data_IF_470548868149
#
_entry.id   IF_470548868149
#
_cell.length_a   1.000
_cell.length_b   1.000
_cell.length_c   1.000
_cell.angle_alpha   90.00
_cell.angle_beta   90.00
_cell.angle_gamma   90.00
#
_symmetry.space_group_name_H-M   'P 1'
#
loop_
_entity.id
_entity.type
_entity.pdbx_description
1 polymer ?
#
# COMPACT_ATOMS: atom_id res chain seq x y z
N UNK A 1 -10.67 -20.80 14.81
CA UNK A 1 -11.09 -19.94 13.56
C UNK A 1 -9.48 -19.81 12.08
N UNK A 2 -10.89 -19.98 11.12
CA UNK A 2 -10.10 -19.84 9.98
C UNK A 2 -9.39 -19.01 9.24
N UNK A 3 -8.16 -19.50 8.78
CA UNK A 3 -6.64 -18.25 8.63
C UNK A 3 -6.14 -18.99 7.04
N UNK A 4 -5.94 -17.85 6.21
CA UNK A 4 -5.28 -18.47 5.44
C UNK A 4 -3.36 -18.57 5.71
N UNK A 5 -2.59 -19.65 6.00
CA UNK A 5 -1.44 -20.03 6.63
C UNK A 5 -0.50 -19.84 5.73
N UNK A 6 1.01 -19.48 5.52
CA UNK A 6 1.78 -19.36 4.98
C UNK A 6 3.37 -20.26 5.59
N UNK A 7 3.45 -21.10 4.96
CA UNK A 7 3.91 -22.13 5.12
C UNK A 7 5.45 -22.09 4.55
N UNK A 8 5.72 -21.00 3.20
CA UNK A 8 6.55 -20.75 2.05
C UNK A 8 6.21 -20.76 0.87
N UNK A 9 7.61 -20.59 0.19
CA UNK A 9 7.37 -20.47 -1.61
C UNK A 9 5.80 -21.54 -1.88
N UNK A 10 5.28 -20.62 -2.26
CA UNK A 10 3.74 -21.39 -3.08
C UNK A 10 3.18 -22.25 -2.23
N UNK A 11 3.44 -22.11 -0.82
CA UNK A 11 2.54 -22.93 0.30
C UNK A 11 1.71 -22.25 1.39
N UNK A 12 0.61 -21.92 0.76
CA UNK A 12 -0.82 -21.24 1.87
C UNK A 12 -1.62 -22.35 1.97
N UNK A 13 -2.18 -22.33 3.06
CA UNK A 13 -3.22 -23.33 3.42
C UNK A 13 -4.31 -22.61 4.36
N UNK A 14 -5.54 -22.82 3.79
CA UNK A 14 -6.27 -22.80 4.54
C UNK A 14 -6.69 -23.59 5.84
N UNK A 15 -7.03 -23.13 7.29
CA UNK A 15 -6.96 -24.09 7.96
C UNK A 15 -7.35 -23.36 9.53
N UNK A 16 -8.09 -24.23 10.00
CA UNK A 16 -8.12 -23.93 11.62
C UNK A 16 -7.24 -23.39 12.58
N UNK A 17 -7.63 -22.47 13.04
CA UNK A 17 -6.00 -22.49 14.08
C UNK A 17 -6.75 -21.48 15.37
N UNK A 18 -6.20 -21.24 16.40
CA UNK A 18 -6.73 -20.56 17.75
C UNK A 18 -6.90 -19.20 17.44
N UNK A 19 -7.96 -18.60 18.01
CA UNK A 19 -8.14 -17.44 18.22
C UNK A 19 -6.93 -16.87 19.24
N UNK A 20 -6.66 -15.68 18.21
CA UNK A 20 -5.43 -14.99 19.39
C UNK A 20 -6.15 -14.44 20.68
N UNK A 21 -5.27 -14.60 21.57
CA UNK A 21 -5.93 -14.21 22.47
C UNK A 21 -5.41 -12.52 23.33
N UNK A 22 -6.47 -11.43 22.78
CA UNK A 22 -5.47 -10.23 23.31
C UNK A 22 -4.83 -10.10 24.62
N UNK A 23 -3.89 -9.13 24.72
CA UNK A 23 -3.03 -8.98 25.67
C UNK A 23 -3.77 -7.75 26.15
N UNK A 24 -3.16 -7.30 27.21
CA UNK A 24 -3.76 -6.16 28.20
C UNK A 24 -4.24 -4.51 27.50
N UNK A 25 -3.34 -4.56 26.13
CA UNK A 25 -3.99 -3.33 25.53
C UNK A 25 -4.35 -3.70 24.76
N UNK A 26 -4.27 -5.01 23.69
CA UNK A 26 -5.01 -5.18 22.43
C UNK A 26 -6.52 -4.77 22.74
N UNK A 27 -7.26 -5.18 21.31
CA UNK A 27 -8.52 -5.70 21.06
C UNK A 27 -8.22 -6.60 19.73
N UNK A 28 -9.15 -7.56 20.17
CA UNK A 28 -9.34 -8.45 18.73
C UNK A 28 -10.60 -7.93 18.28
N UNK A 29 -10.34 -8.14 17.34
CA UNK A 29 -11.31 -7.55 16.16
C UNK A 29 -11.47 -8.56 14.98
N UNK A 30 -13.06 -8.42 14.92
CA UNK A 30 -13.30 -9.59 13.67
C UNK A 30 -13.41 -8.98 12.91
N UNK A 31 -12.35 -9.70 11.72
CA UNK A 31 -12.06 -8.83 10.15
C UNK A 31 -13.37 -9.39 9.55
N UNK A 32 -13.50 -8.44 8.88
CA UNK A 32 -14.70 -8.25 7.73
C UNK A 32 -14.22 -8.32 6.11
N UNK A 33 -12.83 -7.64 5.84
CA UNK A 33 -12.28 -7.55 4.60
C UNK A 33 -10.73 -7.37 4.45
N UNK A 34 -9.62 -7.83 4.11
CA UNK A 34 -8.60 -7.73 3.67
C UNK A 34 -8.07 -7.91 2.13
N UNK A 35 -6.95 -6.67 1.91
CA UNK A 35 -6.34 -6.72 0.56
C UNK A 35 -5.84 -7.68 0.18
N UNK A 36 -5.61 -7.88 -1.03
CA UNK A 36 -4.12 -8.86 -0.76
C UNK A 36 -3.13 -7.42 -1.63
N UNK A 37 -1.93 -7.84 -1.02
CA UNK A 37 -0.81 -6.76 -1.57
C UNK A 37 0.23 -7.51 -2.48
N UNK A 38 1.06 -6.65 -3.21
CA UNK A 38 1.61 -7.14 -3.82
C UNK A 38 3.18 -8.00 -3.03
N UNK A 39 3.20 -7.40 -1.64
CA UNK A 39 4.42 -8.20 -0.67
C UNK A 39 3.70 -9.31 -0.51
N UNK A 40 2.11 -9.38 -0.41
CA UNK A 40 2.20 -11.43 0.21
C UNK A 40 2.35 -11.98 -1.03
N UNK A 41 2.19 -11.42 -2.34
CA UNK A 41 2.28 -12.07 -3.42
C UNK A 41 4.06 -12.55 -4.22
N UNK A 42 5.01 -11.73 -3.34
CA UNK A 42 6.58 -12.23 -3.10
C UNK A 42 6.80 -12.99 -2.17
N UNK A 43 6.08 -12.77 -0.82
CA UNK A 43 6.31 -13.76 -0.37
C UNK A 43 5.84 -15.00 -0.96
N UNK A 44 4.48 -15.20 -1.43
CA UNK A 44 3.66 -16.01 -1.77
C UNK A 44 4.64 -17.11 -3.16
N UNK A 45 5.55 -15.86 -3.79
CA UNK A 45 5.89 -16.53 -5.21
C UNK A 45 7.73 -17.24 -5.13
N UNK A 46 8.31 -15.84 -4.59
CA UNK A 46 9.62 -15.65 -4.18
C UNK A 46 10.17 -16.94 -2.97
N UNK A 47 9.28 -17.12 -1.82
CA UNK A 47 9.73 -17.95 -1.36
C UNK A 47 9.75 -16.77 0.54
N UNK A 48 9.68 -16.62 1.94
CA UNK A 48 10.33 -15.60 2.59
C UNK A 48 10.97 -14.60 2.45
N UNK A 49 10.57 -13.59 1.80
CA UNK A 49 11.34 -12.22 1.74
C UNK A 49 11.75 -11.33 2.59
N UNK A 50 10.00 -10.98 3.36
CA UNK A 50 10.23 -10.15 4.60
C UNK A 50 9.14 -11.07 5.59
N UNK A 51 8.56 -11.79 5.24
CA UNK A 51 8.27 -13.29 6.36
C UNK A 51 9.72 -13.74 7.15
N UNK A 52 9.73 -14.03 8.42
CA UNK A 52 10.56 -13.98 9.36
C UNK A 52 10.53 -15.49 8.74
N UNK A 53 11.67 -16.31 9.37
CA UNK A 53 11.67 -17.74 9.34
C UNK A 53 12.61 -18.38 11.03
N UNK A 54 12.23 -19.78 11.16
CA UNK A 54 12.50 -20.33 12.52
C UNK A 54 13.95 -19.81 13.10
N UNK A 55 14.65 -20.25 11.92
CA UNK A 55 15.95 -20.09 12.66
C UNK A 55 16.44 -17.76 13.04
N UNK A 56 15.17 -17.17 12.35
CA UNK A 56 15.67 -15.96 12.51
C UNK A 56 14.34 -15.18 12.72
N UNK A 57 13.71 -15.60 14.24
CA UNK A 57 12.00 -14.48 14.59
C UNK A 57 12.16 -13.22 14.17
N UNK A 58 10.91 -12.87 14.27
CA UNK A 58 11.32 -11.41 14.08
C UNK A 58 11.89 -11.05 15.90
N UNK A 59 12.57 -10.11 16.07
CA UNK A 59 12.66 -9.56 17.19
C UNK A 59 11.89 -9.17 18.18
N UNK A 60 10.42 -8.60 17.85
CA UNK A 60 9.52 -7.97 18.66
C UNK A 60 8.15 -8.97 19.05
N UNK A 61 8.03 -9.89 17.97
CA UNK A 61 6.83 -10.82 17.94
C UNK A 61 7.06 -11.65 17.84
N UNK A 62 8.15 -12.53 18.08
CA UNK A 62 8.84 -13.84 18.52
C UNK A 62 8.65 -14.68 16.92
N UNK A 63 7.47 -13.80 15.91
CA UNK A 63 6.85 -14.39 14.73
C UNK A 63 7.62 -15.24 13.19
N UNK A 64 7.55 -16.24 13.12
CA UNK A 64 7.92 -16.86 12.07
C UNK A 64 6.97 -17.92 11.34
N UNK A 65 7.15 -18.21 10.20
CA UNK A 65 6.58 -19.15 9.39
C UNK A 65 6.46 -20.41 10.08
N UNK A 66 5.16 -20.65 10.04
CA UNK A 66 3.55 -20.61 9.44
C UNK A 66 3.43 -19.41 10.04
N UNK A 67 3.09 -18.08 9.28
CA UNK A 67 1.95 -16.97 9.46
C UNK A 67 0.43 -17.00 9.31
N UNK A 68 -0.33 -16.63 9.85
CA UNK A 68 -1.43 -15.47 9.38
C UNK A 68 -0.91 -15.11 8.04
N UNK A 69 -1.42 -14.41 6.62
CA UNK A 69 -0.39 -13.86 6.05
C UNK A 69 -1.96 -12.14 6.27
N UNK A 70 -1.49 -10.93 5.69
CA UNK A 70 -2.48 -10.41 5.18
C UNK A 70 -2.30 -9.03 6.23
N UNK A 71 -2.05 -7.94 5.69
CA UNK A 71 -1.89 -6.33 6.12
C UNK A 71 -2.80 -5.32 5.85
N UNK A 72 -3.29 -5.50 5.21
CA UNK A 72 -4.65 -4.60 4.78
C UNK A 72 -5.81 -4.90 5.03
N UNK A 73 -6.07 -4.87 6.25
CA UNK A 73 -7.53 -5.15 6.87
C UNK A 73 -8.51 -4.27 7.88
N UNK A 74 -9.50 -4.39 8.22
CA UNK A 74 -10.36 -3.97 8.68
C UNK A 74 -11.51 -4.78 9.34
N UNK A 75 -12.55 -4.18 10.34
CA UNK A 75 -13.36 -5.24 10.98
C UNK A 75 -14.22 -4.66 11.57
N UNK A 76 -14.66 -5.13 12.75
CA UNK A 76 -15.15 -4.46 14.41
C UNK A 76 -14.72 -4.85 15.66
N UNK A 77 -14.59 -4.17 16.50
CA UNK A 77 -14.38 -4.95 17.65
C UNK A 77 -14.96 -5.79 18.16
N UNK A 78 -14.51 -7.02 18.65
CA UNK A 78 -15.10 -7.86 19.22
C UNK A 78 -15.26 -8.07 20.78
N UNK A 79 -13.98 -7.55 21.30
CA UNK A 79 -13.28 -7.31 22.66
C UNK A 79 -12.34 -6.25 22.36
N UNK A 80 -12.53 -5.91 23.75
CA UNK A 80 -11.62 -4.70 24.15
C UNK A 80 -11.21 -4.81 25.43
N UNK A 81 -10.02 -4.48 25.77
CA UNK A 81 -9.31 -4.37 27.33
C UNK A 81 -10.42 -3.23 28.32
N UNK A 82 -10.68 -3.68 29.31
CA UNK A 82 -10.74 -2.60 30.47
C UNK A 82 -10.37 -1.09 30.26
N UNK A 83 -11.21 0.12 30.02
CA UNK A 83 -11.21 1.72 29.32
C UNK A 83 -10.43 1.91 28.57
N UNK A 84 -11.13 0.56 27.54
CA UNK A 84 -10.44 1.02 26.40
C UNK A 84 -10.97 2.10 25.54
N UNK A 85 -10.98 2.71 24.72
CA UNK A 85 -11.01 3.96 23.68
C UNK A 85 -12.35 3.49 23.05
N UNK A 86 -12.53 2.34 22.53
CA UNK A 86 -12.90 1.57 21.60
C UNK A 86 -14.65 1.02 22.12
N UNK A 87 -15.75 0.42 21.68
CA UNK A 87 -16.45 -0.11 22.10
C UNK A 87 -16.95 -1.42 20.89
N UNK A 88 -17.63 -2.47 22.10
CA UNK A 88 -17.73 -4.13 20.81
C UNK A 88 -18.71 -3.08 19.54
N UNK A 89 -18.00 -4.31 18.44
CA UNK A 89 -19.20 -3.48 17.15
C UNK A 89 -18.63 -2.43 16.41
N UNK A 90 -17.83 -1.83 17.13
CA UNK A 90 -17.40 -0.64 16.46
C UNK A 90 -16.10 -0.57 15.28
N UNK A 91 -16.43 -0.19 14.13
CA UNK A 91 -16.08 -0.40 12.76
C UNK A 91 -14.64 0.09 13.31
N UNK A 92 -13.38 -0.20 12.85
CA UNK A 92 -11.80 -0.02 12.97
C UNK A 92 -11.39 -0.22 11.68
N UNK A 93 -10.28 0.64 11.51
CA UNK A 93 -9.49 -0.14 10.73
C UNK A 93 -7.99 -0.19 11.20
N UNK A 94 -6.72 -1.20 11.28
CA UNK A 94 -6.12 -1.61 11.68
C UNK A 94 -4.88 -0.80 10.71
N UNK A 95 -3.90 -0.17 11.74
CA UNK A 95 -2.33 -0.04 11.20
C UNK A 95 -1.46 -1.54 11.63
N UNK A 96 -0.99 -2.29 10.10
CA UNK A 96 -0.55 -3.28 10.54
C UNK A 96 0.99 -3.61 11.23
N UNK A 97 1.22 -2.38 11.27
CA UNK A 97 2.66 -2.07 11.56
C UNK A 97 2.82 -2.54 13.22
N UNK A 98 4.25 -3.16 13.24
CA UNK A 98 4.66 -3.35 14.63
C UNK A 98 5.93 -2.75 14.90
N UNK A 99 5.79 -1.64 15.71
CA UNK A 99 6.56 -0.81 16.34
C UNK A 99 7.98 -1.28 17.51
N UNK A 100 9.05 -0.63 17.72
CA UNK A 100 9.77 -1.04 18.86
C UNK A 100 9.57 0.59 19.55
N UNK A 101 9.33 1.29 19.82
CA UNK A 101 8.83 2.47 19.96
C UNK A 101 9.99 3.43 20.75
N UNK A 102 10.81 2.45 20.49
CA UNK A 102 12.37 3.18 21.32
C UNK A 102 13.53 3.41 20.57
N UNK A 103 13.14 3.12 19.26
CA UNK A 103 14.55 3.38 18.20
C UNK A 103 14.40 5.02 17.82
N UNK A 104 15.56 5.68 17.55
CA UNK A 104 15.62 6.81 16.62
C UNK A 104 13.93 7.40 15.96
N UNK A 105 14.08 6.67 14.81
CA UNK A 105 13.07 6.61 14.21
C UNK A 105 11.85 6.48 14.38
N UNK A 106 11.16 5.80 15.30
CA UNK A 106 10.20 5.88 16.73
C UNK A 106 10.00 6.77 17.60
N UNK A 107 11.41 7.70 17.62
CA UNK A 107 11.08 8.39 18.88
C UNK A 107 11.00 10.18 18.13
N UNK A 108 10.98 9.91 16.71
CA UNK A 108 11.11 11.25 15.87
C UNK A 108 9.57 10.55 14.79
N UNK A 109 8.73 10.15 15.06
CA UNK A 109 7.84 10.21 14.27
C UNK A 109 7.82 9.53 13.00
N UNK A 110 8.80 8.87 12.64
CA UNK A 110 9.08 8.32 11.28
C UNK A 110 9.13 6.51 11.49
N UNK A 111 8.63 6.16 12.31
CA UNK A 111 7.85 4.88 12.89
C UNK A 111 8.08 3.56 11.74
N UNK A 112 7.86 4.21 10.00
CA UNK A 112 7.96 3.52 8.66
C UNK A 112 9.46 3.24 8.58
N UNK A 113 10.32 3.63 9.39
CA UNK A 113 12.22 3.27 9.29
C UNK A 113 12.45 2.75 10.67
N UNK A 114 11.39 1.78 11.24
CA UNK A 114 11.92 1.33 12.73
C UNK A 114 13.16 0.16 12.49
N UNK A 115 13.85 0.16 13.22
CA UNK A 115 15.11 -1.03 13.37
C UNK A 115 14.45 -2.42 13.45
N UNK A 116 13.59 -2.44 13.90
CA UNK A 116 12.77 -3.86 14.05
C UNK A 116 11.42 -3.55 13.46
N UNK A 117 11.28 -2.89 12.69
CA UNK A 117 9.81 -3.29 11.88
C UNK A 117 9.44 -4.52 11.82
N UNK A 118 7.81 -4.44 11.94
CA UNK A 118 7.46 -5.94 11.26
C UNK A 118 5.80 -5.31 10.89
N UNK A 119 5.14 -6.34 10.39
CA UNK A 119 3.69 -5.89 10.28
C UNK A 119 2.98 -7.50 10.36
N UNK A 120 1.56 -7.08 11.06
CA UNK A 120 0.69 -7.98 11.52
C UNK A 120 0.17 -8.58 10.11
N UNK A 121 0.24 -9.74 9.90
CA UNK A 121 0.14 -10.16 8.36
C UNK A 121 1.41 -10.49 7.14
N UNK A 122 2.51 -10.48 8.55
CA UNK A 122 4.11 -10.77 7.85
C UNK A 122 4.59 -11.48 8.88
N UNK A 123 4.88 -10.36 9.95
CA UNK A 123 6.04 -11.10 10.80
C UNK A 123 4.95 -10.99 12.70
N UNK A 124 3.79 -10.98 12.41
CA UNK A 124 2.61 -10.83 13.19
C UNK A 124 2.62 -11.61 14.66
N UNK A 125 3.25 -13.13 14.57
CA UNK A 125 3.14 -13.97 15.58
C UNK A 125 2.18 -14.34 16.09
N UNK A 126 1.83 -14.56 16.72
CA UNK A 126 0.70 -14.58 18.30
C UNK A 126 -0.62 -13.97 17.67
N UNK A 127 -0.57 -12.65 17.19
CA UNK A 127 -1.36 -11.66 17.29
C UNK A 127 -2.46 -11.52 15.71
N UNK A 128 -1.66 -12.60 14.83
CA UNK A 128 -2.37 -13.15 13.66
C UNK A 128 -2.10 -12.44 12.43
N UNK A 129 -3.77 -12.02 11.55
CA UNK A 129 -3.20 -11.58 10.18
C UNK A 129 -4.71 -11.17 9.76
N UNK A 130 -5.08 -10.40 8.75
CA UNK A 130 -5.84 -9.81 8.63
C UNK A 130 -6.81 -10.55 7.41
N UNK A 131 -6.12 -11.77 6.85
CA UNK A 131 -6.55 -13.34 6.05
C UNK A 131 -6.96 -14.22 7.17
N UNK A 132 -7.81 -14.04 8.01
CA UNK A 132 -8.27 -14.58 9.29
C UNK A 132 -9.91 -13.78 9.33
N UNK A 133 -9.91 -14.89 10.85
CA UNK A 133 -11.40 -14.50 10.73
C UNK A 133 -11.18 -13.23 12.31
N UNK A 134 -9.93 -13.68 12.98
CA UNK A 134 -9.96 -12.51 14.53
C UNK A 134 -8.47 -11.99 13.91
N UNK A 135 -7.87 -10.57 14.66
CA UNK A 135 -6.85 -10.43 14.96
C UNK A 135 -6.73 -9.87 16.23
N UNK A 136 -5.51 -10.02 16.92
CA UNK A 136 -5.25 -9.14 17.97
C UNK A 136 -4.44 -8.22 18.13
N UNK A 137 -4.63 -6.25 17.90
CA UNK A 137 -4.13 -5.65 17.75
C UNK A 137 -4.29 -4.46 18.77
N UNK A 138 -3.11 -3.81 18.91
CA UNK A 138 -2.80 -2.78 19.87
C UNK A 138 -3.74 -1.36 19.72
N UNK A 139 -4.30 -1.47 20.50
CA UNK A 139 -5.56 -0.41 20.69
C UNK A 139 -5.03 1.00 19.99
N UNK A 140 -3.58 1.58 20.02
CA UNK A 140 -3.27 2.81 19.37
C UNK A 140 -2.97 2.70 18.07
N UNK A 141 -2.68 1.30 17.40
CA UNK A 141 -2.80 0.80 15.86
C UNK A 141 -4.42 0.60 15.44
N UNK A 142 -5.40 1.16 16.07
CA UNK A 142 -6.27 0.56 15.22
C UNK A 142 -6.97 2.74 15.54
N UNK A 143 -7.90 2.44 14.31
CA UNK A 143 -8.45 3.69 13.89
C UNK A 143 -10.03 3.63 13.77
N UNK A 144 -10.81 4.14 14.45
CA UNK A 144 -12.28 4.93 14.38
C UNK A 144 -12.47 5.03 12.81
N UNK A 145 -13.71 4.22 11.97
CA UNK A 145 -14.33 4.74 10.92
C UNK A 145 -15.42 5.12 11.01
N UNK A 146 -15.57 6.44 10.18
CA UNK A 146 -16.76 6.59 10.19
C UNK A 146 -18.17 5.86 9.85
N UNK A 147 -19.24 6.23 10.27
CA UNK A 147 -20.34 5.61 9.61
C UNK A 147 -20.50 5.42 8.47
N UNK A 148 -20.14 6.51 7.41
CA UNK A 148 -20.28 6.80 6.02
C UNK A 148 -19.24 5.92 5.12
N UNK A 149 -18.15 5.35 5.89
CA UNK A 149 -17.24 4.51 5.06
C UNK A 149 -17.30 3.22 4.92
N UNK A 150 -18.10 2.33 4.18
CA UNK A 150 -17.97 1.10 3.90
C UNK A 150 -16.67 0.47 4.20
N UNK A 151 -16.86 -0.74 4.79
CA UNK A 151 -16.10 -1.43 5.54
C UNK A 151 -14.94 -2.22 4.54
N UNK A 152 -15.83 -2.57 3.37
CA UNK A 152 -15.03 -3.10 1.95
C UNK A 152 -13.65 -2.37 1.62
N UNK A 153 -14.03 -1.04 1.78
CA UNK A 153 -13.17 0.31 0.76
C UNK A 153 -12.99 0.76 1.96
N UNK A 154 -12.57 0.31 2.99
CA UNK A 154 -11.87 0.54 4.20
C UNK A 154 -10.81 -0.31 4.23
N UNK A 155 -10.46 -1.23 3.93
CA UNK A 155 -9.43 -2.22 3.83
C UNK A 155 -8.38 -1.36 2.81
N UNK A 156 -8.99 -0.04 1.34
CA UNK A 156 -8.08 0.50 0.79
C UNK A 156 -7.79 1.52 1.54
N UNK A 157 -7.90 1.71 3.01
CA UNK A 157 -6.81 2.99 3.61
C UNK A 157 -5.47 2.90 3.76
N UNK A 158 -4.68 1.12 3.88
CA UNK A 158 -3.67 1.08 3.88
C UNK A 158 -2.65 1.73 2.78
N UNK A 159 -3.08 0.60 1.63
CA UNK A 159 -2.70 1.27 0.42
C UNK A 159 -2.86 2.72 0.02
N UNK A 160 -3.55 3.82 0.19
CA UNK A 160 -3.93 4.84 0.05
C UNK A 160 -3.05 6.02 0.68
N UNK A 161 -2.88 5.06 1.66
CA UNK A 161 -1.70 5.72 3.13
C UNK A 161 -0.13 5.28 2.19
N UNK A 162 0.39 4.33 1.84
CA UNK A 162 1.45 4.22 1.13
C UNK A 162 1.58 5.57 -0.07
N UNK A 163 0.65 5.63 -0.57
CA UNK A 163 0.47 6.55 -1.86
C UNK A 163 0.35 8.16 -0.92
N UNK A 164 -0.51 8.16 0.08
CA UNK A 164 -0.47 9.31 0.79
C UNK A 164 0.86 10.15 1.35
N UNK A 165 1.95 9.10 1.82
CA UNK A 165 3.23 9.32 2.43
C UNK A 165 3.85 9.64 1.45
N UNK A 166 3.81 8.67 0.33
CA UNK A 166 4.87 8.90 -0.61
C UNK A 166 4.80 10.74 -1.43
N UNK A 167 3.32 11.40 -1.45
CA UNK A 167 2.92 12.70 -1.23
C UNK A 167 4.01 13.67 -0.66
N UNK A 168 3.48 13.08 0.75
CA UNK A 168 4.24 13.96 1.82
C UNK A 168 5.79 14.46 2.28
N UNK A 169 6.16 12.78 1.45
CA UNK A 169 8.19 12.98 1.53
C UNK A 169 8.61 14.33 0.98
N UNK A 170 7.98 15.49 -0.31
CA UNK A 170 8.12 16.11 -1.02
C UNK A 170 8.26 17.67 0.24
N UNK A 171 7.55 17.21 0.85
CA UNK A 171 7.12 18.69 1.91
C UNK A 171 7.55 20.25 1.29
N UNK A 172 6.60 20.12 0.33
CA UNK A 172 6.24 21.58 -0.39
C UNK A 172 5.09 21.14 -0.92
N UNK A 173 4.33 22.43 -1.22
CA UNK A 173 2.96 22.83 -1.77
C UNK A 173 3.02 22.02 -3.30
N UNK A 174 1.82 20.86 -3.32
CA UNK A 174 2.13 20.41 -4.87
C UNK A 174 0.14 20.47 -5.35
N UNK A 175 -0.31 21.64 -4.75
CA UNK A 175 -1.65 22.05 -5.78
C UNK A 175 -1.41 22.75 -6.80
N UNK A 176 -2.20 22.37 -7.81
CA UNK A 176 -1.77 23.13 -9.40
C UNK A 176 -0.68 22.66 -9.95
N UNK A 177 -0.07 21.42 -9.62
CA UNK A 177 1.53 21.40 -9.95
C UNK A 177 1.06 19.72 -11.06
N UNK A 178 1.54 19.34 -12.33
CA UNK A 178 1.32 18.45 -13.30
C UNK A 178 2.38 17.45 -12.70
N UNK A 179 1.58 16.30 -12.86
CA UNK A 179 2.09 14.93 -11.94
C UNK A 179 2.24 14.05 -13.16
N UNK A 180 3.00 12.98 -13.35
CA UNK A 180 3.19 11.43 -14.09
C UNK A 180 3.72 10.53 -13.23
N UNK A 181 2.72 10.05 -13.23
CA UNK A 181 2.89 8.07 -12.71
C UNK A 181 3.34 7.08 -13.46
N UNK A 182 4.61 6.66 -12.99
CA UNK A 182 5.42 5.13 -13.91
C UNK A 182 4.92 4.01 -13.65
N UNK A 183 4.01 3.99 -13.81
CA UNK A 183 3.23 2.16 -13.36
C UNK A 183 1.99 2.44 -13.09
N UNK A 184 0.63 1.63 -13.90
CA UNK A 184 -0.78 2.00 -13.25
C UNK A 184 -1.12 0.73 -12.38
N UNK A 185 -0.17 -0.11 -11.96
CA UNK A 185 -0.82 -1.11 -11.31
C UNK A 185 -1.19 -0.04 -9.78
N UNK A 186 -1.47 -1.04 -8.70
CA UNK A 186 -2.18 -0.99 -7.17
C UNK A 186 -1.99 0.30 -6.50
N UNK A 187 -0.50 0.96 -6.43
CA UNK A 187 -0.36 2.04 -5.94
C UNK A 187 -0.24 2.94 -6.80
N UNK A 188 0.07 2.97 -8.52
CA UNK A 188 0.06 4.00 -8.70
C UNK A 188 -1.74 4.45 -9.29
N UNK A 189 -2.33 3.76 -9.34
CA UNK A 189 -4.08 4.13 -8.74
C UNK A 189 -3.88 4.61 -7.53
N UNK A 190 -3.61 3.83 -6.39
CA UNK A 190 -4.03 4.72 -5.04
C UNK A 190 -3.06 6.09 -4.99
N UNK A 191 -2.01 6.19 -5.92
CA UNK A 191 -1.24 7.61 -6.20
C UNK A 191 -2.29 9.07 -7.26
N UNK A 192 -2.86 8.00 -7.99
CA UNK A 192 -4.01 8.97 -8.85
C UNK A 192 -5.10 9.26 -7.69
N UNK A 193 -5.48 8.78 -6.92
CA UNK A 193 -6.20 8.76 -6.11
C UNK A 193 -6.07 10.58 -4.80
N UNK A 194 -5.02 10.19 -4.54
CA UNK A 194 -4.11 11.26 -3.34
C UNK A 194 -3.45 11.89 -4.00
N UNK A 195 -2.98 12.10 -5.38
CA UNK A 195 -3.05 13.36 -5.77
C UNK A 195 -3.85 14.10 -6.28
N UNK A 196 -5.92 13.23 -6.87
CA UNK A 196 -6.67 14.66 -6.60
C UNK A 196 -7.09 14.97 -5.84
N UNK A 197 -7.05 14.63 -4.67
CA UNK A 197 -7.17 14.54 -3.03
C UNK A 197 -6.41 16.67 -2.85
N UNK A 198 -5.11 15.91 -3.20
CA UNK A 198 -4.69 17.40 -3.16
C UNK A 198 -4.86 18.21 -4.01
N UNK A 199 -5.40 18.47 -4.83
CA UNK A 199 -5.67 19.42 -6.14
C UNK A 199 -4.61 19.81 -6.75
N UNK A 200 -3.76 18.43 -7.35
CA UNK A 200 -2.96 18.73 -8.52
C UNK A 200 -3.44 19.11 -9.90
N UNK A 201 -3.13 20.01 -10.47
CA UNK A 201 -3.15 20.62 -11.65
C UNK A 201 -3.75 19.13 -12.63
N UNK A 202 -2.91 18.42 -13.41
CA UNK A 202 -2.91 17.41 -14.28
C UNK A 202 -2.27 15.94 -13.24
N UNK A 203 -2.83 14.59 -13.94
CA UNK A 203 -2.46 13.65 -13.50
C UNK A 203 -1.90 12.81 -14.51
N UNK A 204 -0.78 12.41 -15.41
CA UNK A 204 -0.49 11.29 -16.52
C UNK A 204 -0.20 10.31 -15.60
N UNK A 205 -0.64 9.24 -16.47
CA UNK A 205 -0.03 7.94 -16.38
C UNK A 205 0.89 7.34 -17.40
N UNK A 206 1.98 6.69 -17.38
CA UNK A 206 2.62 5.78 -18.28
C UNK A 206 2.49 3.85 -17.62
N UNK A 207 2.10 3.43 -18.30
CA UNK A 207 1.31 1.97 -18.58
C UNK A 207 1.76 1.13 -19.70
N UNK A 208 2.31 0.26 -19.83
CA UNK A 208 2.90 -0.55 -21.00
C UNK A 208 1.51 -1.66 -20.94
N UNK A 209 0.43 -1.68 -20.10
CA UNK A 209 -0.37 -2.53 -20.30
C UNK A 209 -2.20 -2.00 -20.54
N UNK A 210 -2.77 -2.40 -21.65
CA UNK A 210 -4.10 -2.05 -21.84
C UNK A 210 -5.16 -1.86 -21.07
N UNK A 211 -5.28 -3.43 -20.10
CA UNK A 211 -5.69 -3.33 -18.95
C UNK A 211 -5.99 -2.10 -18.13
N UNK A 212 -4.61 -2.09 -17.62
CA UNK A 212 -4.50 -1.49 -16.16
C UNK A 212 -4.27 -0.10 -17.02
N UNK A 213 -4.38 0.45 -18.15
CA UNK A 213 -4.94 1.95 -18.92
C UNK A 213 -5.89 2.04 -18.75
N UNK A 214 -6.78 1.31 -19.24
CA UNK A 214 -8.33 1.29 -19.31
C UNK A 214 -8.65 1.57 -17.47
N UNK A 215 -8.30 0.96 -16.83
CA UNK A 215 -8.92 1.11 -15.26
C UNK A 215 -8.22 2.45 -14.73
N UNK A 216 -7.17 3.00 -15.48
CA UNK A 216 -6.57 4.46 -14.58
C UNK A 216 -7.18 5.39 -15.10
N UNK A 217 -8.45 5.20 -16.48
CA UNK A 217 -8.87 6.59 -17.10
C UNK A 217 -10.04 7.05 -16.02
N UNK A 218 -9.94 5.89 -14.82
CA UNK A 218 -11.07 6.60 -13.85
C UNK A 218 -10.42 7.50 -13.06
N UNK A 219 -8.98 7.53 -13.16
CA UNK A 219 -8.35 8.51 -11.82
C UNK A 219 -7.68 9.58 -12.85
N UNK A 220 -7.18 9.39 -13.69
CA UNK A 220 -6.24 9.87 -14.66
C UNK A 220 -6.49 11.18 -15.45
N UNK A 221 -5.87 11.99 -16.10
CA UNK A 221 -6.09 13.05 -16.95
C UNK A 221 -5.97 12.52 -18.58
N UNK A 222 -4.45 11.73 -18.44
CA UNK A 222 -4.09 11.02 -19.30
C UNK A 222 -3.35 10.17 -19.43
N UNK A 223 -3.65 8.53 -20.28
CA UNK A 223 -2.96 7.64 -19.92
C UNK A 223 -2.11 7.69 -21.10
N UNK A 224 -0.55 6.96 -21.16
CA UNK A 224 0.10 7.14 -22.45
C UNK A 224 0.51 5.76 -22.09
N UNK A 225 1.01 5.14 -23.58
CA UNK A 225 1.53 3.65 -23.88
C UNK A 225 2.63 4.04 -24.13
N UNK A 226 3.81 3.56 -23.40
CA UNK A 226 5.04 3.38 -23.29
C UNK A 226 5.70 3.20 -24.75
N UNK A 227 4.73 2.64 -24.97
CA UNK A 227 5.40 1.25 -26.22
C UNK A 227 5.35 1.72 -27.30
N UNK A 228 4.46 2.85 -27.43
CA UNK A 228 4.31 4.17 -29.21
C UNK A 228 4.53 5.21 -28.70
N UNK A 229 4.43 5.82 -27.34
CA UNK A 229 4.49 7.31 -27.45
C UNK A 229 5.57 7.31 -27.04
N UNK A 230 6.20 8.24 -27.17
CA UNK A 230 7.50 9.28 -26.32
C UNK A 230 6.66 9.70 -24.98
N UNK A 231 7.11 9.64 -23.74
CA UNK A 231 6.34 9.77 -22.75
C UNK A 231 6.79 11.19 -22.48
N UNK A 232 8.20 11.83 -22.62
CA UNK A 232 8.03 12.84 -22.47
C UNK A 232 7.43 13.78 -23.27
N UNK A 233 7.44 13.68 -24.65
CA UNK A 233 6.90 14.38 -25.42
C UNK A 233 5.38 14.44 -25.06
N UNK A 234 4.65 13.54 -25.00
CA UNK A 234 3.51 13.39 -24.48
C UNK A 234 3.02 14.38 -23.10
N UNK A 235 3.83 14.55 -22.04
CA UNK A 235 4.13 15.20 -20.99
C UNK A 235 4.03 16.24 -21.33
N UNK A 236 5.55 17.21 -21.92
CA UNK A 236 5.56 18.24 -22.57
C UNK A 236 4.26 18.90 -23.66
N UNK A 237 3.38 17.94 -24.68
CA UNK A 237 2.21 18.45 -24.80
C UNK A 237 1.58 19.20 -24.21
N UNK A 238 1.25 18.59 -23.23
CA UNK A 238 0.08 18.90 -21.96
C UNK A 238 0.60 19.35 -21.24
N UNK A 239 1.59 19.82 -20.70
CA UNK A 239 1.97 20.85 -19.64
C UNK A 239 2.44 22.24 -20.55
N UNK A 240 2.11 22.66 -21.94
CA UNK A 240 2.79 23.86 -22.79
C UNK A 240 4.31 24.11 -22.83
N UNK A 241 5.14 22.90 -23.07
CA UNK A 241 6.15 22.72 -23.22
C UNK A 241 7.00 22.33 -22.15
N UNK A 242 6.71 22.67 -21.13
CA UNK A 242 7.84 22.52 -19.67
C UNK A 242 7.91 21.55 -19.27
N UNK A 243 7.11 20.39 -19.73
CA UNK A 243 7.44 18.74 -18.69
C UNK A 243 6.26 18.45 -17.84
N UNK A 244 6.62 17.78 -16.46
CA UNK A 244 5.85 17.29 -15.33
C UNK A 244 6.71 18.08 -13.90
N UNK A 245 5.95 18.48 -13.32
CA UNK A 245 6.08 19.10 -12.02
C UNK A 245 7.05 17.50 -11.15
N UNK A 246 6.24 16.78 -10.97
CA UNK A 246 6.27 15.76 -9.76
C UNK A 246 5.91 14.21 -10.99
N UNK A 247 7.02 13.46 -10.08
CA UNK A 247 7.15 12.10 -10.89
C UNK A 247 7.01 11.01 -9.93
N UNK A 248 6.30 10.07 -9.81
CA UNK A 248 6.61 9.15 -8.84
C UNK A 248 6.55 7.83 -9.52
N UNK A 249 7.76 7.04 -9.76
CA UNK A 249 8.17 5.59 -9.93
C UNK A 249 7.15 4.73 -9.18
N UNK A 250 6.73 3.76 -9.77
CA UNK A 250 5.62 2.63 -9.02
C UNK A 250 5.80 1.35 -9.88
N UNK A 251 7.04 1.39 -10.57
CA UNK A 251 7.31 0.38 -11.91
C UNK A 251 8.65 -0.28 -11.31
N UNK A 252 9.51 0.65 -11.20
CA UNK A 252 11.10 -0.09 -10.47
C UNK A 252 11.81 -0.56 -11.59
N UNK A 253 11.63 0.09 -12.76
CA UNK A 253 12.61 -0.14 -13.93
C UNK A 253 13.51 0.98 -14.55
N UNK A 254 14.59 0.22 -15.14
CA UNK A 254 15.36 1.25 -15.71
C UNK A 254 14.84 2.46 -16.65
N UNK A 255 14.04 1.84 -17.87
CA UNK A 255 13.46 2.31 -18.88
C UNK A 255 12.04 3.34 -18.31
N UNK A 256 11.45 3.26 -17.47
CA UNK A 256 10.58 4.40 -16.99
C UNK A 256 11.39 5.25 -16.12
N UNK A 257 12.56 5.50 -15.32
CA UNK A 257 13.10 6.01 -15.13
C UNK A 257 13.96 7.17 -15.45
N UNK A 258 14.20 6.36 -17.04
CA UNK A 258 14.80 7.42 -18.03
C UNK A 258 13.72 8.22 -18.24
N UNK A 259 12.11 7.61 -18.88
CA UNK A 259 11.35 8.51 -19.24
C UNK A 259 11.05 9.62 -18.12
N UNK A 260 11.22 9.34 -16.88
CA UNK A 260 10.60 10.28 -15.99
C UNK A 260 11.62 11.59 -15.93
N UNK A 261 12.89 10.79 -15.89
CA UNK A 261 13.84 11.99 -16.07
C UNK A 261 13.55 13.01 -17.70
N UNK A 262 13.75 12.20 -18.39
CA UNK A 262 13.14 12.97 -19.87
C UNK A 262 11.80 14.30 -19.61
N UNK A 263 10.39 13.43 -18.88
CA UNK A 263 9.30 14.00 -18.61
C UNK A 263 9.35 15.49 -17.91
N UNK A 264 10.66 14.95 -16.77
CA UNK A 264 9.69 16.22 -15.54
C UNK A 264 10.90 17.20 -15.92
N UNK A 265 9.96 18.23 -15.15
CA UNK A 265 10.84 19.86 -15.54
C UNK A 265 12.54 19.87 -14.79
N UNK A 266 12.98 21.23 -15.22
CA UNK A 266 13.85 21.95 -14.16
C UNK A 266 13.88 22.22 -12.71
N UNK A 267 13.99 21.70 -11.56
CA UNK A 267 13.60 21.88 -10.18
C UNK A 267 12.76 20.73 -9.77
N UNK A 268 12.18 19.99 -10.61
CA UNK A 268 11.05 18.82 -10.56
C UNK A 268 11.40 17.93 -9.56
N UNK A 269 10.36 17.12 -9.13
CA UNK A 269 10.57 16.41 -7.64
C UNK A 269 10.09 15.30 -8.05
N UNK A 270 11.25 14.14 -8.20
CA UNK A 270 11.09 12.71 -7.99
C UNK A 270 11.13 11.80 -6.86
N UNK A 271 10.04 10.75 -6.94
CA UNK A 271 9.50 10.12 -6.13
C UNK A 271 9.90 8.79 -6.24
N UNK A 272 10.81 7.77 -6.27
CA UNK A 272 10.73 6.52 -5.95
C UNK A 272 9.57 5.64 -4.63
N UNK A 273 8.94 4.75 -5.03
CA UNK A 273 7.77 4.22 -4.69
C UNK A 273 8.25 3.03 -4.72
N UNK A 274 8.39 2.09 -6.03
CA UNK A 274 8.45 1.41 -5.98
C UNK A 274 9.89 0.41 -5.32
N UNK A 275 9.56 -0.69 -5.02
CA UNK A 275 10.79 -1.83 -4.61
C UNK A 275 11.83 -2.62 -6.09
N UNK A 276 12.60 -2.01 -6.27
CA UNK A 276 13.59 -1.83 -7.34
C UNK A 276 14.16 -3.19 -7.49
N UNK A 277 13.96 -4.34 -7.41
CA UNK A 277 15.05 -5.94 -7.96
C UNK A 277 16.67 -5.96 -8.23
N UNK A 278 16.92 -4.42 -9.16
CA UNK A 278 18.05 -4.78 -9.60
C UNK A 278 18.52 -3.02 -9.20
N UNK A 279 20.07 -2.53 -9.11
CA UNK A 279 20.02 -1.29 -8.95
C UNK A 279 19.90 -0.40 -10.14
N UNK A 280 19.38 0.77 -9.59
CA UNK A 280 19.29 1.95 -10.67
C UNK A 280 20.43 2.66 -11.28
N UNK A 281 20.27 3.29 -12.25
CA UNK A 281 21.21 3.55 -12.96
C UNK A 281 20.90 5.36 -13.03
N UNK A 282 21.13 6.26 -12.26
CA UNK A 282 20.90 7.37 -12.52
C UNK A 282 21.60 8.28 -13.78
N UNK A 283 20.38 8.52 -14.64
CA UNK A 283 21.71 9.58 -15.73
C UNK A 283 22.09 10.79 -15.24
N UNK A 284 23.05 10.99 -14.87
CA UNK A 284 23.63 12.08 -13.71
C UNK A 284 23.94 13.31 -14.59
N UNK A 285 24.20 13.28 -15.75
CA UNK A 285 24.25 14.62 -16.18
C UNK A 285 22.86 15.19 -16.83
N UNK A 286 21.88 14.26 -16.56
CA UNK A 286 20.37 14.57 -17.09
C UNK A 286 19.99 15.42 -15.57
N UNK A 287 19.90 14.41 -14.42
CA UNK A 287 20.31 14.99 -12.72
C UNK A 287 20.71 15.92 -12.84
N UNK A 288 21.84 16.68 -12.65
CA UNK A 288 22.88 17.44 -12.77
C UNK A 288 22.25 18.71 -13.72
N UNK A 289 21.75 18.89 -14.96
CA UNK A 289 21.37 19.88 -15.69
C UNK A 289 20.17 20.46 -15.46
N UNK A 290 19.37 19.39 -14.79
CA UNK A 290 17.57 19.81 -14.09
C UNK A 290 17.59 19.72 -13.15
N UNK A 291 18.71 20.10 -11.97
CA UNK A 291 18.73 20.00 -10.79
C UNK A 291 17.38 19.29 -9.98
N UNK A 292 16.93 18.17 -10.50
CA UNK A 292 16.06 17.14 -9.90
C UNK A 292 16.11 16.97 -8.60
N UNK A 293 15.15 16.94 -7.77
CA UNK A 293 14.93 16.83 -6.71
C UNK A 293 14.43 15.06 -6.27
N UNK A 294 15.41 14.07 -5.82
CA UNK A 294 14.90 12.94 -5.51
C UNK A 294 14.41 12.12 -4.26
N UNK A 295 13.70 11.69 -3.94
CA UNK A 295 12.93 11.02 -2.78
C UNK A 295 12.83 9.56 -2.88
N UNK A 296 12.86 9.27 -1.65
CA UNK A 296 12.09 7.74 -1.66
C UNK A 296 11.13 7.74 -0.52
N UNK A 297 10.13 6.81 -0.66
CA UNK A 297 8.95 6.65 -0.34
C UNK A 297 8.92 5.01 0.62
N UNK A 298 8.62 4.61 1.32
CA UNK A 298 8.57 3.51 2.41
C UNK A 298 7.51 3.49 2.90
N UNK A 299 6.80 2.28 2.65
CA UNK A 299 5.46 2.68 3.55
C UNK A 299 4.54 3.76 4.30
N UNK A 300 4.33 4.23 5.31
CA UNK A 300 4.08 5.83 5.92
C UNK A 300 4.25 5.51 7.17
N UNK A 301 4.00 6.55 7.38
CA UNK A 301 4.26 7.33 9.51
C UNK A 301 2.49 7.41 10.00
N UNK A 302 2.64 7.68 11.06
CA UNK A 302 1.35 7.20 11.98
C UNK A 302 0.44 8.77 11.48
N UNK A 303 0.64 9.97 11.67
CA UNK A 303 0.10 11.05 11.09
C UNK A 303 -0.44 11.03 9.78
N UNK A 304 0.37 10.54 8.98
CA UNK A 304 0.02 9.59 6.99
C UNK A 304 -1.19 8.54 7.73
N UNK A 305 -1.32 7.48 8.36
CA UNK A 305 -2.41 6.71 8.24
C UNK A 305 -3.94 7.65 8.95
N UNK A 306 -3.57 8.74 9.86
CA UNK A 306 -4.40 9.42 10.95
C UNK A 306 -5.11 10.28 9.51
N UNK A 307 -4.39 10.67 8.63
CA UNK A 307 -4.84 11.74 7.46
C UNK A 307 -5.67 11.01 6.76
N UNK A 308 -5.27 10.08 6.13
CA UNK A 308 -5.83 9.03 5.46
C UNK A 308 -7.31 8.72 5.89
N UNK A 309 -7.09 7.97 6.66
CA UNK A 309 -8.83 7.65 7.64
C UNK A 309 -9.36 8.77 7.75
N UNK A 310 -8.83 10.18 8.23
CA UNK A 310 -9.89 11.47 8.18
C UNK A 310 -10.48 11.87 6.94
N UNK A 311 -9.51 11.85 5.88
CA UNK A 311 -9.78 12.06 4.38
C UNK A 311 -10.93 11.32 3.85
N UNK A 312 -10.64 9.92 3.23
CA UNK A 312 -11.82 8.81 3.09
C UNK A 312 -13.34 9.06 3.73
N UNK A 313 -13.11 9.32 5.57
CA UNK A 313 -14.22 9.39 6.07
C UNK A 313 -14.98 10.88 5.34
N UNK A 314 -14.10 12.02 4.34
CA UNK A 314 -14.72 13.28 4.38
C UNK A 314 -14.76 13.09 2.47
N UNK A 315 -14.95 11.84 2.35
CA UNK A 315 -14.70 11.71 0.50
C UNK A 315 -13.71 12.21 -0.31
N UNK A 316 -12.72 12.63 0.41
CA UNK A 316 -11.44 13.19 -0.77
C UNK A 316 -11.10 12.30 -1.65
N UNK A 317 -11.19 11.45 -1.57
CA UNK A 317 -10.33 10.51 -2.81
C UNK A 317 -11.11 9.54 -4.09
N UNK A 318 -11.50 10.63 -4.68
CA UNK A 318 -12.72 10.50 -5.66
C UNK A 318 -12.10 8.86 -6.44
N UNK A 319 -12.86 8.29 -6.49
CA UNK A 319 -13.26 7.06 -7.89
C UNK A 319 -11.52 5.69 -7.24
N UNK A 320 -11.76 6.04 -5.84
CA UNK A 320 -10.65 4.83 -5.02
C UNK A 320 -11.70 3.54 -5.08
N UNK A 321 -12.75 3.65 -4.92
CA UNK A 321 -13.65 2.47 -4.41
C UNK A 321 -13.75 1.77 -6.04
N UNK A 322 -13.00 2.17 -7.02
CA UNK A 322 -12.64 1.30 -8.13
C UNK A 322 -11.26 0.51 -8.14
N UNK A 323 -10.92 1.04 -7.16
CA UNK A 323 -9.52 0.21 -6.71
C UNK A 323 -9.83 -1.54 -6.81
N UNK A 324 -10.84 -1.70 -6.04
CA UNK A 324 -11.53 -3.11 -6.21
C UNK A 324 -11.92 -3.45 -7.57
N UNK A 325 -11.40 -4.50 -7.76
CA UNK A 325 -11.51 -5.37 -9.12
C UNK A 325 -12.38 -6.85 -8.38
N UNK A 326 -12.51 -7.06 -7.19
CA UNK A 326 -12.95 -8.70 -6.99
C UNK A 326 -12.64 -8.66 -5.68
N UNK A 327 -14.04 -9.27 -5.31
CA UNK A 327 -14.00 -10.07 -3.58
C UNK A 327 -14.40 -11.26 -3.72
N UNK A 328 -13.37 -11.68 -3.16
CA UNK A 328 -13.39 -13.22 -2.68
C UNK A 328 -13.53 -13.94 -1.62
N UNK A 329 -14.46 -15.13 -0.68
CA UNK A 329 -13.72 -15.73 0.40
C UNK A 329 -12.41 -16.08 0.66
N UNK A 330 -11.95 -16.07 1.96
CA UNK A 330 -10.76 -16.75 2.23
C UNK A 330 -10.37 -18.57 1.69
N UNK A 331 -11.50 -19.31 1.64
CA UNK A 331 -11.77 -20.67 1.54
C UNK A 331 -11.01 -20.60 -0.58
N UNK A 332 -11.08 -19.63 -1.31
CA UNK A 332 -10.62 -19.04 -2.22
C UNK A 332 -9.54 -18.51 -2.77
N UNK A 333 -8.52 -18.46 -1.73
CA UNK A 333 -7.44 -17.18 -1.82
C UNK A 333 -6.43 -17.77 -2.33
N UNK A 334 -6.21 -19.00 -2.43
CA UNK A 334 -4.84 -19.62 -3.87
C UNK A 334 -5.71 -19.60 -5.09
N UNK A 335 -6.99 -20.25 -5.60
CA UNK A 335 -7.06 -20.22 -6.28
C UNK A 335 -7.78 -19.03 -7.29
N UNK A 336 -8.06 -18.37 -6.80
CA UNK A 336 -8.79 -16.75 -6.83
C UNK A 336 -8.33 -15.30 -6.37
N UNK A 337 -7.04 -15.79 -5.48
CA UNK A 337 -6.56 -14.47 -5.45
C UNK A 337 -5.04 -14.68 -5.40
N UNK A 338 -4.41 -15.36 -4.84
CA UNK A 338 -2.53 -16.02 -4.85
C UNK A 338 -2.20 -16.09 -6.65
N UNK A 339 -3.18 -17.16 -6.80
CA UNK A 339 -3.09 -17.64 -8.15
C UNK A 339 -3.29 -16.83 -9.61
N UNK A 340 -4.51 -16.17 -9.42
CA UNK A 340 -5.02 -15.45 -9.99
C UNK A 340 -4.70 -14.16 -10.43
N UNK A 341 -3.30 -13.30 -9.12
CA UNK A 341 -2.53 -12.43 -9.14
C UNK A 341 -1.16 -12.47 -9.84
N UNK A 342 -0.69 -14.12 -9.93
CA UNK A 342 0.43 -14.51 -10.28
C UNK A 342 0.45 -14.31 -11.92
N UNK A 343 -1.19 -14.74 -12.47
CA UNK A 343 -1.32 -15.40 -13.79
C UNK A 343 -2.11 -14.37 -14.62
N UNK A 344 -2.60 -13.47 -14.01
CA UNK A 344 -3.23 -12.71 -14.55
C UNK A 344 -3.46 -11.41 -14.04
N UNK A 345 -2.08 -10.43 -13.44
CA UNK A 345 -2.13 -9.67 -12.38
C UNK A 345 -2.28 -7.88 -13.36
N UNK A 346 -2.65 -8.27 -14.77
CA UNK A 346 -3.07 -6.83 -15.01
C UNK A 346 -4.88 -6.49 -15.35
N UNK A 347 -5.53 -7.81 -14.98
CA UNK A 347 -6.87 -7.39 -14.92
C UNK A 347 -7.03 -7.16 -13.30
N UNK A 348 -6.18 -7.09 -12.54
CA UNK A 348 -6.55 -6.43 -10.92
C UNK A 348 -5.80 -5.00 -10.62
N UNK A 349 -6.60 -4.39 -9.94
CA UNK A 349 -5.68 -3.47 -9.34
C UNK A 349 -6.13 -4.01 -7.47
N UNK A 350 -7.26 -4.46 -7.25
CA UNK A 350 -7.27 -5.07 -6.08
C UNK A 350 -8.19 -5.98 -5.53
N UNK A 351 -7.96 -6.93 -5.26
CA UNK A 351 -8.77 -8.50 -4.34
C UNK A 351 -8.73 -8.28 -2.66
N UNK A 352 -10.09 -7.95 -2.62
CA UNK A 352 -10.57 -7.98 -1.57
C UNK A 352 -10.93 -9.12 -1.37
N UNK A 353 -10.51 -9.55 0.06
CA UNK A 353 -10.86 -11.38 1.06
C UNK A 353 -11.58 -11.31 2.03
N UNK A 354 -12.81 -12.00 1.92
CA UNK A 354 -13.49 -11.87 3.19
C UNK A 354 -13.08 -13.29 3.69
N UNK A 355 -12.74 -13.49 5.00
CA UNK A 355 -13.08 -14.80 6.78
C UNK A 355 -14.49 -15.30 6.10
N UNK A 356 -15.52 -14.79 5.82
CA UNK A 356 -16.78 -15.67 5.41
C UNK A 356 -17.08 -15.95 4.40
#
# INVERSE_FOLDING_TARGET
>A
MRAARYYGKRDIRVEDVPIPEPGSNQCLIEIAWCGICGSDLHEYVAGPMGCPVPERPHPLTGGHIPVTLGHEFCGRIKSAPSGSKFKVGQAVMADPRVLCSKCHSCSTGNGHTCDALGFNGISGGTAGGGLSEFAAIDEDMLYALPESVDLDFAALIEPLTVAWHAIKTINAKIEGLDALIIGGGPVGYALACTLRAENVKSILVSEPTLKRREQAKAVVDKVIDPRSENVGDVCRSTTGGKGVDLVFDCAGIQVGLEAAFDAIVRGGYFVNVAVWEVPMSIPFYQFFLKEIKIFSSCCYNKQDFEDVVRLIGQGKFPGYQNMVTDRISVEDIVSKGFEELVNNKDDHIKILVSPK
#
